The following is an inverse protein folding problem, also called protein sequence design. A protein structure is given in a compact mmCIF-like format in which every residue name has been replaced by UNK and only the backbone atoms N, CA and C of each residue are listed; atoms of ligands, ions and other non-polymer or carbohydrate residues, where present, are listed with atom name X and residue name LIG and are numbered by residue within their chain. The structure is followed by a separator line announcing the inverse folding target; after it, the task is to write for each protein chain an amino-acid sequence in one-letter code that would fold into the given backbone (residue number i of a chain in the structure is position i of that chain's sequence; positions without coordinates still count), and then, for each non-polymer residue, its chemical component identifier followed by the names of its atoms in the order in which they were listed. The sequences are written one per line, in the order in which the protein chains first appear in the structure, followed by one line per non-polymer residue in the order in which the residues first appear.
data_IF_066687418450
#
_entry.id   IF_066687418450
#
_cell.length_a   1.000
_cell.length_b   1.000
_cell.length_c   1.000
_cell.angle_alpha   90.00
_cell.angle_beta   90.00
_cell.angle_gamma   90.00
#
_symmetry.space_group_name_H-M   'P 1'
#
loop_
_entity.id
_entity.type
_entity.pdbx_description
1 polymer ?
#
# COMPACT_ATOMS: atom_id res chain seq x y z
N UNK A 1 -10.18 -9.15 -1.96
CA UNK A 1 -10.45 -7.77 -1.44
C UNK A 1 -10.29 -7.40 -0.25
N UNK A 2 -9.42 -5.83 0.19
CA UNK A 2 -9.02 -5.99 1.49
C UNK A 2 -10.71 -5.28 1.90
N UNK A 3 -11.04 -5.87 2.81
CA UNK A 3 -12.29 -5.45 3.99
C UNK A 3 -12.14 -4.29 4.18
N UNK A 4 -13.11 -2.88 4.32
CA UNK A 4 -13.11 -1.62 4.58
C UNK A 4 -12.57 -1.13 6.00
N UNK A 5 -12.55 -2.03 7.09
CA UNK A 5 -11.80 -1.55 8.38
C UNK A 5 -10.64 -2.02 8.01
N UNK A 6 -10.13 -2.24 6.88
CA UNK A 6 -8.48 -1.75 6.87
C UNK A 6 -7.92 -1.39 5.57
N UNK A 7 -8.92 -0.19 4.79
CA UNK A 7 -9.12 0.44 3.90
C UNK A 7 -8.77 2.08 4.70
N UNK A 8 -8.00 2.60 4.20
CA UNK A 8 -7.39 4.31 4.63
C UNK A 8 -8.08 4.85 3.66
N UNK A 9 -9.06 5.46 3.66
CA UNK A 9 -10.29 6.03 2.92
C UNK A 9 -10.44 7.44 3.31
N UNK A 10 -10.34 8.50 4.32
CA UNK A 10 -10.42 9.66 4.62
C UNK A 10 -9.73 10.34 4.70
N UNK A 11 -9.85 11.58 3.82
CA UNK A 11 -8.81 12.41 3.12
C UNK A 11 -8.03 12.70 4.67
N UNK A 12 -8.50 13.00 5.60
CA UNK A 12 -7.64 13.56 7.10
C UNK A 12 -6.53 12.84 7.37
N UNK A 13 -7.36 11.48 7.50
CA UNK A 13 -6.00 10.58 8.00
C UNK A 13 -4.98 10.33 6.95
N UNK A 14 -5.08 9.78 5.53
CA UNK A 14 -4.10 9.73 4.23
C UNK A 14 -3.22 11.25 4.65
N UNK A 15 -3.72 12.57 4.80
CA UNK A 15 -2.95 13.96 4.91
C UNK A 15 -1.74 13.56 6.05
N UNK A 16 -2.72 13.26 7.31
CA UNK A 16 -1.78 13.04 8.21
C UNK A 16 -0.32 11.93 8.01
N UNK A 17 -0.40 10.85 6.94
CA UNK A 17 0.42 10.04 7.06
C UNK A 17 1.13 10.66 6.11
N UNK A 18 0.89 11.59 5.02
CA UNK A 18 1.55 12.51 3.67
C UNK A 18 2.40 12.98 5.06
N UNK A 19 2.50 13.95 6.09
CA UNK A 19 2.59 15.16 6.43
C UNK A 19 3.76 14.54 7.92
N UNK A 20 3.36 13.38 8.13
CA UNK A 20 4.07 12.79 9.75
C UNK A 20 4.97 11.64 9.26
N UNK A 21 4.16 11.04 8.08
CA UNK A 21 4.78 9.35 8.12
C UNK A 21 6.54 9.54 7.71
N UNK A 22 6.93 8.15 8.24
CA UNK A 22 8.13 7.63 7.49
C UNK A 22 7.64 6.69 6.17
N UNK A 23 9.04 6.87 5.13
CA UNK A 23 9.15 6.11 4.24
C UNK A 23 9.85 5.07 3.96
N UNK A 24 9.53 3.69 3.46
CA UNK A 24 10.44 3.07 3.40
C UNK A 24 10.59 2.16 1.88
N UNK A 25 11.39 1.74 1.29
CA UNK A 25 11.55 1.61 -0.09
C UNK A 25 12.05 0.14 -0.42
N UNK A 26 11.07 -0.29 -1.46
CA UNK A 26 11.53 -1.80 -1.85
C UNK A 26 11.44 -1.24 -3.32
N UNK A 27 12.26 -1.29 -3.84
CA UNK A 27 12.76 -1.10 -5.59
C UNK A 27 11.56 0.24 -6.05
N UNK A 28 10.88 0.03 -6.73
CA UNK A 28 9.88 1.29 -6.74
C UNK A 28 8.58 1.06 -6.53
N UNK A 29 8.59 0.77 -5.27
CA UNK A 29 7.25 0.46 -4.49
C UNK A 29 7.57 0.89 -3.31
N UNK A 30 6.96 2.30 -2.30
CA UNK A 30 7.01 2.79 -1.26
C UNK A 30 5.75 2.18 -0.52
N UNK A 31 6.37 2.79 0.56
CA UNK A 31 5.55 2.40 2.00
C UNK A 31 6.07 3.68 3.02
N UNK A 32 4.77 4.85 2.45
CA UNK A 32 4.69 5.82 4.16
C UNK A 32 3.70 5.35 5.02
N UNK A 33 3.78 5.71 6.23
CA UNK A 33 3.20 4.61 7.40
C UNK A 33 3.47 5.83 8.74
N UNK A 34 2.56 5.98 9.30
CA UNK A 34 2.50 6.48 10.83
C UNK A 34 1.67 5.34 12.06
N UNK A 35 2.63 5.22 12.99
CA UNK A 35 1.61 4.05 13.65
C UNK A 35 0.01 4.19 14.17
N UNK A 36 -0.72 3.73 14.31
CA UNK A 36 -2.23 4.01 14.81
C UNK A 36 -2.70 3.17 15.76
N UNK A 37 -3.61 3.66 16.86
CA UNK A 37 -4.25 2.95 17.90
C UNK A 37 -5.08 2.76 17.93
N UNK A 38 -5.83 2.08 17.13
CA UNK A 38 -7.27 1.66 16.24
C UNK A 38 -7.36 0.66 16.70
N UNK A 39 -6.38 -0.61 17.07
CA UNK A 39 -6.45 -1.59 16.81
C UNK A 39 -6.50 -2.33 15.67
N UNK A 40 -6.35 -1.79 14.21
CA UNK A 40 -6.65 -2.63 13.06
C UNK A 40 -5.18 -1.42 12.66
N UNK A 41 -4.77 -2.35 11.40
CA UNK A 41 -4.07 -1.42 10.21
C UNK A 41 -4.87 -1.17 9.65
N UNK A 42 -4.32 0.02 9.01
CA UNK A 42 -5.44 0.68 7.75
C UNK A 42 -4.53 1.17 6.31
N UNK A 43 -4.79 0.26 5.05
CA UNK A 43 -3.89 0.80 3.73
C UNK A 43 -4.68 1.74 3.19
N UNK A 44 -4.22 2.08 2.00
CA UNK A 44 -4.42 2.44 0.64
C UNK A 44 -3.39 2.99 -0.38
N UNK A 45 -3.44 2.29 -1.50
CA UNK A 45 -3.02 2.27 -2.49
C UNK A 45 -2.71 3.68 -3.39
N UNK A 46 -1.67 3.99 -3.40
CA UNK A 46 -1.79 5.67 -4.24
C UNK A 46 -1.60 5.16 -5.79
N UNK A 47 -2.32 5.66 -6.53
CA UNK A 47 -1.97 5.67 -7.98
C UNK A 47 -2.14 6.93 -8.39
N UNK A 48 -1.58 7.45 -9.73
CA UNK A 48 -1.80 8.34 -10.42
C UNK A 48 -1.97 8.32 -11.70
N UNK A 49 -1.76 9.42 -12.75
CA UNK A 49 -1.85 9.25 -14.29
C UNK A 49 -0.43 9.24 -14.56
N UNK A 50 0.79 9.44 -13.70
CA UNK A 50 1.95 8.91 -13.62
C UNK A 50 2.27 7.83 -14.07
N UNK A 51 1.37 6.81 -13.17
CA UNK A 51 1.73 5.42 -12.82
C UNK A 51 1.19 5.06 -14.53
N UNK A 52 -0.22 5.31 -14.73
CA UNK A 52 -0.83 4.96 -16.29
C UNK A 52 -2.24 6.08 -16.83
N UNK A 53 -1.93 6.32 -17.76
CA UNK A 53 -3.31 7.39 -18.33
C UNK A 53 -4.35 6.36 -18.43
N UNK A 54 -4.28 4.90 -18.23
CA UNK A 54 -5.41 3.99 -18.37
C UNK A 54 -6.09 3.50 -16.79
N UNK A 55 -7.14 4.27 -16.96
CA UNK A 55 -7.81 3.85 -15.21
C UNK A 55 -7.99 2.09 -14.94
N UNK A 56 -7.96 1.13 -16.43
CA UNK A 56 -7.97 -0.25 -15.90
C UNK A 56 -7.37 -0.84 -15.48
N UNK A 57 -5.63 -0.11 -16.10
CA UNK A 57 -4.47 -0.84 -15.47
C UNK A 57 -3.83 -0.23 -13.90
N UNK A 58 -3.82 1.14 -13.64
CA UNK A 58 -4.33 1.73 -12.01
C UNK A 58 -4.89 0.96 -10.96
N UNK A 59 -5.75 0.51 -11.68
CA UNK A 59 -7.45 -0.08 -10.81
C UNK A 59 -6.59 -1.45 -10.53
N UNK A 60 -6.05 -1.90 -11.77
CA UNK A 60 -5.52 -3.62 -11.37
C UNK A 60 -4.30 -3.66 -10.80
N UNK A 61 -3.45 -2.72 -10.98
CA UNK A 61 -2.99 -2.51 -9.74
C UNK A 61 -2.57 -2.60 -8.15
N UNK A 62 -4.09 -2.09 -8.31
CA UNK A 62 -4.58 -1.13 -6.86
C UNK A 62 -5.08 -2.70 -6.32
N UNK A 63 -5.82 -3.72 -7.03
CA UNK A 63 -6.20 -4.79 -6.64
C UNK A 63 -5.17 -6.06 -6.31
N UNK A 64 -4.38 -6.19 -7.01
CA UNK A 64 -3.19 -6.98 -6.83
C UNK A 64 -2.28 -6.34 -6.02
N UNK A 65 -2.46 -5.61 -5.37
CA UNK A 65 -1.44 -4.93 -3.92
C UNK A 65 -2.92 -4.71 -2.64
N UNK A 66 -3.27 -4.54 -2.99
CA UNK A 66 -4.71 -4.69 -1.66
C UNK A 66 -4.41 -5.96 -1.36
N UNK A 67 -4.91 -6.97 -2.54
CA UNK A 67 -4.94 -8.98 -2.18
C UNK A 67 -3.73 -8.91 -1.58
N UNK A 68 -2.30 -8.22 -1.80
CA UNK A 68 -1.22 -8.72 -1.08
C UNK A 68 -0.86 -8.48 0.10
N UNK A 69 -1.89 -7.45 0.53
CA UNK A 69 -1.76 -6.80 1.76
C UNK A 69 -2.85 -7.60 2.71
N UNK A 70 -3.77 -8.12 1.86
CA UNK A 70 -5.19 -9.17 2.70
C UNK A 70 -4.52 -10.66 3.34
N UNK A 71 -3.52 -10.89 2.26
CA UNK A 71 -3.20 -12.16 2.34
C UNK A 71 -1.77 -12.30 3.30
N UNK A 72 -1.09 -11.68 2.59
CA UNK A 72 0.38 -11.77 3.19
C UNK A 72 1.10 -10.68 3.71
N UNK A 73 0.34 -9.76 4.07
CA UNK A 73 0.85 -8.76 5.06
C UNK A 73 -0.15 -8.54 6.54
N UNK A 74 -1.17 -8.18 6.19
CA UNK A 74 -2.36 -8.05 7.30
C UNK A 74 -1.89 -9.29 8.81
N UNK A 75 -2.00 -10.81 7.52
CA UNK A 75 -1.92 -11.19 9.61
C UNK A 75 -0.05 -11.85 10.25
N UNK A 76 0.45 -11.18 9.64
CA UNK A 76 2.21 -10.93 10.15
C UNK A 76 2.48 -9.60 10.31
N UNK A 77 1.38 -8.74 10.41
CA UNK A 77 2.17 -7.54 11.24
C UNK A 77 2.04 -7.27 12.94
N UNK A 78 3.05 -6.67 13.35
CA UNK A 78 3.54 -6.80 14.90
C UNK A 78 2.75 -5.30 15.40
N UNK A 79 2.32 -4.82 14.27
CA UNK A 79 2.19 -3.10 14.68
C UNK A 79 0.83 -2.60 13.87
N UNK A 80 0.07 -2.08 14.08
CA UNK A 80 -0.98 -1.73 13.36
C UNK A 80 -0.54 -0.07 13.11
N UNK A 81 -1.06 0.01 11.74
CA UNK A 81 -0.70 1.70 11.05
C UNK A 81 -1.22 1.95 10.21
N UNK A 82 -1.30 3.25 9.63
CA UNK A 82 -1.98 3.73 8.39
C UNK A 82 -1.14 3.69 7.75
N UNK A 83 -1.29 3.67 6.95
CA UNK A 83 0.04 3.41 5.28
C UNK A 83 -0.82 3.83 3.97
N UNK A 84 0.34 4.36 3.03
CA UNK A 84 -0.02 4.72 1.91
C UNK A 84 1.24 3.61 1.15
N UNK A 85 0.86 3.00 0.02
CA UNK A 85 1.64 2.28 -0.28
C UNK A 85 1.34 3.21 -1.67
N UNK A 86 2.78 3.83 -2.19
CA UNK A 86 3.30 4.54 -3.15
C UNK A 86 3.57 3.47 -4.30
N UNK A 87 3.25 4.28 -5.73
CA UNK A 87 3.35 3.18 -6.94
C UNK A 87 4.25 4.16 -7.67
N UNK A 88 5.00 3.30 -9.00
CA UNK A 88 5.33 3.82 -9.87
C UNK A 88 4.77 3.20 -11.19
N UNK A 89 5.03 3.45 -12.64
CA UNK A 89 4.75 2.87 -13.72
C UNK A 89 5.48 1.65 -13.75
N UNK A 90 6.23 1.76 -13.50
CA UNK A 90 7.36 0.44 -13.75
C UNK A 90 6.80 -0.81 -12.86
N UNK A 91 5.79 -0.83 -11.66
CA UNK A 91 4.89 -1.82 -11.36
C UNK A 91 4.10 -2.99 -12.28
N UNK A 92 3.55 -1.94 -13.11
CA UNK A 92 3.06 -2.74 -14.32
C UNK A 92 3.53 -3.72 -14.58
N UNK A 93 4.77 -3.78 -14.64
CA UNK A 93 5.59 -4.75 -15.91
C UNK A 93 5.28 -6.01 -14.73
N UNK A 94 5.18 -5.98 -13.53
CA UNK A 94 5.84 -7.08 -12.59
C UNK A 94 4.16 -8.16 -12.25
N UNK A 95 4.92 -9.91 -12.14
CA UNK A 95 4.15 -10.58 -11.88
C UNK A 95 3.55 -9.61 -10.96
N UNK A 96 2.09 -11.03 -10.11
CA UNK A 96 1.93 -10.93 -8.78
C UNK A 96 2.85 -11.27 -7.85
N UNK A 97 3.47 -12.74 -8.36
CA UNK A 97 4.67 -13.18 -7.50
C UNK A 97 5.53 -12.14 -7.25
N UNK A 98 6.29 -11.03 -7.97
CA UNK A 98 7.12 -9.77 -7.99
C UNK A 98 6.75 -8.79 -7.12
N UNK A 99 5.84 -8.41 -7.34
CA UNK A 99 4.90 -7.32 -6.48
C UNK A 99 5.03 -7.98 -5.18
N UNK A 100 4.37 -9.00 -4.82
CA UNK A 100 4.29 -9.90 -3.13
C UNK A 100 5.72 -9.93 -2.86
N UNK A 101 6.83 -10.30 -3.52
CA UNK A 101 7.92 -10.07 -2.66
C UNK A 101 8.67 -8.58 -2.39
N UNK A 102 8.12 -7.49 -3.30
CA UNK A 102 8.82 -6.22 -3.02
C UNK A 102 7.81 -5.84 -1.38
N UNK A 103 6.54 -6.06 -1.75
CA UNK A 103 5.53 -5.78 -0.39
C UNK A 103 6.27 -6.36 0.71
N UNK A 104 6.57 -8.29 1.16
CA UNK A 104 7.34 -8.71 1.85
C UNK A 104 8.16 -7.94 2.24
N UNK A 105 9.24 -7.53 1.39
CA UNK A 105 10.60 -6.65 1.82
C UNK A 105 10.42 -5.28 2.11
N UNK A 106 8.92 -4.75 2.12
CA UNK A 106 9.12 -3.14 2.60
C UNK A 106 8.44 -3.84 3.94
N UNK A 107 7.39 -4.15 4.56
CA UNK A 107 7.23 -4.77 5.08
C UNK A 107 7.61 -5.55 6.57
N UNK A 108 8.94 -5.91 6.15
CA UNK A 108 10.21 -6.70 7.12
C UNK A 108 10.97 -5.43 7.80
N UNK A 109 10.64 -3.76 6.75
CA UNK A 109 11.57 -2.84 7.45
C UNK A 109 10.63 -1.97 8.67
#
# INVERSE_FOLDING_TARGET
MLPSQHRLNKKIDIDRVFKRGRTVYAGDLALRFVPNNLGEARFTVVTSLKVSKRATKRNLLKRRLRETVRRDILPNLKQNVDGLLLTKASLLALSYAELKSLASVLFKK
#
